data_IF_330998611254
#
_entry.id   IF_330998611254
#
_cell.length_a   1.000
_cell.length_b   1.000
_cell.length_c   1.000
_cell.angle_alpha   90.00
_cell.angle_beta   90.00
_cell.angle_gamma   90.00
#
_symmetry.space_group_name_H-M   'P 1'
#
loop_
_entity.id
_entity.type
_entity.pdbx_description
1 polymer ?
#
# COMPACT_ATOMS: atom_id res chain seq x y z
N UNK A 1 -4.01 6.71 -23.75
CA UNK A 1 -2.57 6.40 -23.33
C UNK A 1 -2.45 6.01 -21.99
N UNK A 2 -1.72 4.87 -21.20
CA UNK A 2 -1.52 4.56 -19.93
C UNK A 2 -0.58 5.30 -19.53
N UNK A 3 -1.25 6.16 -18.47
CA UNK A 3 -0.04 7.27 -17.65
C UNK A 3 0.77 6.48 -16.46
N UNK A 4 1.92 6.05 -16.86
CA UNK A 4 2.38 5.44 -15.29
C UNK A 4 3.28 5.85 -14.70
N UNK A 5 3.73 5.86 -13.13
CA UNK A 5 4.53 6.71 -12.79
C UNK A 5 5.90 5.91 -12.72
N UNK A 6 7.12 6.46 -13.80
CA UNK A 6 8.06 6.04 -14.23
C UNK A 6 9.42 5.96 -12.50
N UNK A 7 8.77 6.78 -11.87
CA UNK A 7 9.51 6.89 -10.47
C UNK A 7 8.67 7.81 -9.13
N UNK A 8 9.12 6.98 -8.05
CA UNK A 8 8.48 7.53 -7.20
C UNK A 8 9.13 8.89 -6.72
N UNK A 9 8.81 10.14 -5.81
CA UNK A 9 9.52 11.10 -5.77
C UNK A 9 8.20 11.68 -4.81
N UNK A 10 9.40 12.13 -3.88
CA UNK A 10 8.67 13.08 -2.82
C UNK A 10 8.16 14.73 -3.64
N UNK A 11 7.09 15.48 -3.39
CA UNK A 11 6.96 16.70 -4.27
C UNK A 11 8.08 17.65 -3.55
N UNK A 12 8.03 18.67 -4.05
CA UNK A 12 8.95 19.72 -3.61
C UNK A 12 8.22 20.62 -2.32
N UNK A 13 7.12 20.98 -2.84
CA UNK A 13 6.11 21.93 -1.78
C UNK A 13 5.16 20.89 -1.32
N UNK A 14 4.31 21.61 -0.68
CA UNK A 14 3.42 21.17 0.26
C UNK A 14 2.02 21.14 -0.44
N UNK A 15 1.98 21.35 -2.09
CA UNK A 15 1.01 20.51 -2.86
C UNK A 15 -0.07 19.82 -2.95
N UNK A 16 -0.74 19.99 -2.13
CA UNK A 16 -1.41 18.78 -2.19
C UNK A 16 -2.14 18.23 -3.25
N UNK A 17 -2.39 18.84 -4.65
CA UNK A 17 -3.15 18.48 -6.05
C UNK A 17 -1.78 17.87 -6.65
N UNK A 18 -0.36 17.68 -6.60
CA UNK A 18 0.74 17.38 -6.72
C UNK A 18 0.49 15.85 -5.98
N UNK A 19 0.66 16.35 -4.47
CA UNK A 19 0.93 14.98 -3.55
C UNK A 19 -0.17 14.31 -3.91
N UNK A 20 -1.67 14.05 -4.12
CA UNK A 20 -2.38 13.80 -4.11
C UNK A 20 -2.80 12.78 -6.00
N UNK A 21 -1.55 13.48 -6.74
CA UNK A 21 -1.50 12.66 -8.05
C UNK A 21 -0.59 11.82 -8.35
N UNK A 22 0.47 12.01 -7.67
CA UNK A 22 1.91 11.07 -7.52
C UNK A 22 1.14 9.80 -6.44
N UNK A 23 0.46 9.59 -5.62
CA UNK A 23 -0.52 8.89 -5.01
C UNK A 23 -1.35 8.21 -5.79
N UNK A 24 -2.15 9.08 -6.46
CA UNK A 24 -2.79 8.16 -7.51
C UNK A 24 -2.41 7.62 -8.96
N UNK A 25 -0.83 7.97 -8.92
CA UNK A 25 -0.60 7.15 -10.39
C UNK A 25 0.59 6.12 -9.56
N UNK A 26 1.22 5.91 -8.16
CA UNK A 26 1.51 5.13 -7.27
C UNK A 26 0.15 3.78 -7.23
N UNK A 27 -0.94 4.38 -7.02
CA UNK A 27 -2.42 3.45 -6.98
C UNK A 27 -2.62 2.83 -8.58
N UNK A 28 -2.27 3.64 -9.71
CA UNK A 28 -1.99 3.02 -11.30
C UNK A 28 -1.23 1.94 -11.32
N UNK A 29 -0.40 2.05 -10.60
CA UNK A 29 1.52 1.05 -11.19
C UNK A 29 0.93 -0.14 -10.22
N UNK A 30 0.57 -0.15 -8.96
CA UNK A 30 -0.13 -1.49 -8.45
C UNK A 30 -1.38 -2.05 -9.05
N UNK A 31 -2.19 -1.59 -9.28
CA UNK A 31 -3.61 -1.91 -10.18
C UNK A 31 -2.86 -2.54 -11.71
N UNK A 32 -2.33 -1.91 -12.89
CA UNK A 32 -1.81 -2.32 -13.86
C UNK A 32 -0.51 -3.48 -13.34
N UNK A 33 -0.34 -3.45 -12.57
CA UNK A 33 1.04 -5.00 -12.62
C UNK A 33 0.05 -5.87 -11.95
N UNK A 34 -1.04 -5.84 -10.90
CA UNK A 34 -1.87 -6.96 -10.65
C UNK A 34 -2.52 -7.20 -11.75
N UNK A 35 -3.30 -6.53 -12.78
CA UNK A 35 -4.04 -7.40 -14.00
C UNK A 35 -3.21 -7.61 -15.02
N UNK A 36 -1.47 -7.65 -14.75
CA UNK A 36 -0.74 -8.18 -16.32
C UNK A 36 -0.72 -6.94 -17.45
N UNK A 37 -0.94 -5.59 -16.95
CA UNK A 37 -1.49 -4.47 -18.09
C UNK A 37 0.23 -3.99 -18.25
N UNK A 38 1.09 -4.32 -17.61
CA UNK A 38 2.44 -4.10 -16.75
C UNK A 38 3.04 -4.73 -16.44
N UNK A 39 4.13 -5.39 -16.85
CA UNK A 39 5.22 -4.53 -18.43
C UNK A 39 4.17 -5.12 -19.62
N UNK A 40 4.48 -3.89 -20.47
CA UNK A 40 4.09 -3.90 -22.02
C UNK A 40 4.98 -2.96 -22.87
N UNK A 41 4.91 -2.88 -24.12
CA UNK A 41 5.74 -2.47 -24.90
C UNK A 41 6.10 -1.05 -24.80
N UNK A 42 4.92 -0.18 -23.96
CA UNK A 42 5.16 0.95 -23.68
C UNK A 42 5.92 1.38 -21.89
N UNK A 43 5.43 0.03 -21.38
CA UNK A 43 5.62 0.45 -19.80
C UNK A 43 6.91 -0.76 -19.76
N UNK A 44 7.69 -1.28 -20.25
CA UNK A 44 8.76 -2.23 -19.64
C UNK A 44 9.20 -2.47 -18.69
N UNK A 45 9.72 -3.87 -18.40
CA UNK A 45 10.36 -4.13 -17.18
C UNK A 45 11.18 -3.25 -16.70
N UNK A 46 12.02 -3.08 -17.71
CA UNK A 46 13.13 -1.68 -17.01
C UNK A 46 12.76 -0.93 -16.20
N UNK A 47 11.25 -0.22 -17.07
CA UNK A 47 10.54 0.68 -16.33
C UNK A 47 10.14 0.64 -15.36
N UNK A 48 9.65 -0.51 -14.98
CA UNK A 48 9.05 -1.49 -13.65
C UNK A 48 10.76 -1.58 -12.18
N UNK A 49 11.83 -1.74 -13.12
CA UNK A 49 12.81 -1.98 -12.31
C UNK A 49 13.23 -0.33 -11.88
N UNK A 50 13.07 0.09 -13.06
CA UNK A 50 13.67 1.66 -12.11
C UNK A 50 12.67 2.50 -11.30
N UNK A 51 11.16 1.91 -11.10
CA UNK A 51 10.68 2.32 -10.66
C UNK A 51 10.74 1.83 -8.64
N UNK A 52 10.65 0.74 -8.65
CA UNK A 52 11.21 -0.08 -7.60
C UNK A 52 12.19 0.05 -7.59
N UNK A 53 13.53 0.70 -8.03
CA UNK A 53 14.94 1.26 -7.30
C UNK A 53 14.74 2.22 -6.84
N UNK A 54 13.83 3.29 -7.45
CA UNK A 54 12.96 5.08 -6.82
C UNK A 54 12.45 4.70 -5.33
N UNK A 55 11.40 3.53 -5.06
CA UNK A 55 10.88 2.97 -4.08
C UNK A 55 12.20 2.81 -2.72
N UNK A 56 12.93 2.03 -3.01
CA UNK A 56 14.03 1.62 -2.47
C UNK A 56 14.92 2.52 -2.15
N UNK A 57 15.63 3.36 -3.27
CA UNK A 57 16.38 4.98 -2.64
C UNK A 57 15.57 6.06 -1.94
N UNK A 58 14.34 6.01 -2.08
CA UNK A 58 13.65 7.08 -1.67
C UNK A 58 12.54 7.12 -0.33
N UNK A 59 12.98 5.72 0.17
CA UNK A 59 12.14 4.89 1.50
C UNK A 59 12.94 6.03 2.26
N UNK A 60 12.45 6.44 3.28
CA UNK A 60 12.48 7.52 4.38
C UNK A 60 13.74 6.44 5.31
N UNK A 61 14.99 7.38 5.57
CA UNK A 61 15.52 6.59 6.64
C UNK A 61 15.49 7.10 7.83
N UNK A 62 15.29 8.44 7.68
CA UNK A 62 15.20 9.61 8.99
C UNK A 62 13.68 10.43 9.55
N UNK A 63 13.66 10.87 10.07
CA UNK A 63 12.63 11.96 10.71
C UNK A 63 11.62 10.59 11.64
N UNK A 64 10.35 11.49 11.47
CA UNK A 64 9.22 11.07 12.63
C UNK A 64 8.32 10.01 11.54
N UNK A 65 8.74 9.88 10.05
CA UNK A 65 7.99 9.25 8.97
C UNK A 65 8.78 8.14 8.65
N UNK A 66 10.08 7.58 9.83
CA UNK A 66 11.39 6.67 9.35
C UNK A 66 10.50 5.10 8.71
N UNK A 67 11.07 4.87 7.64
CA UNK A 67 10.22 3.89 7.28
C UNK A 67 9.20 3.89 5.93
N UNK A 68 8.95 5.11 5.52
CA UNK A 68 7.79 5.16 5.14
C UNK A 68 8.02 5.44 3.41
N UNK A 69 7.21 5.93 2.94
CA UNK A 69 7.62 6.12 1.02
C UNK A 69 6.55 7.59 1.12
N UNK A 70 6.74 8.97 2.26
CA UNK A 70 5.86 9.84 2.17
C UNK A 70 6.15 10.65 1.04
N UNK A 71 5.18 10.91 0.45
CA UNK A 71 5.67 12.10 -0.42
C UNK A 71 5.12 13.32 -0.22
N UNK A 72 5.24 13.98 1.07
CA UNK A 72 5.20 15.53 1.45
C UNK A 72 6.88 15.67 1.73
N UNK A 73 7.08 16.52 1.31
CA UNK A 73 8.62 17.48 1.22
C UNK A 73 9.40 17.18 2.88
N UNK A 74 8.02 17.81 3.94
CA UNK A 74 8.46 17.82 5.11
C UNK A 74 7.69 17.25 5.99
N UNK A 75 7.86 15.99 6.38
CA UNK A 75 6.76 15.36 7.11
C UNK A 75 6.32 15.74 8.53
N UNK A 76 7.33 16.76 8.82
CA UNK A 76 7.37 17.00 10.19
C UNK A 76 5.73 18.25 10.35
N UNK A 77 5.63 18.76 8.93
CA UNK A 77 4.61 19.70 9.02
C UNK A 77 3.30 19.56 8.61
N UNK A 78 3.12 17.75 8.20
CA UNK A 78 1.96 17.20 7.14
C UNK A 78 0.73 17.20 8.20
N UNK A 79 -0.30 18.26 8.75
CA UNK A 79 -1.06 17.74 9.29
C UNK A 79 -1.69 16.46 9.56
N UNK A 80 -1.70 16.11 11.16
CA UNK A 80 -2.37 14.81 11.50
C UNK A 80 -3.49 14.20 10.73
N UNK A 81 -4.34 15.02 9.95
CA UNK A 81 -5.53 14.82 9.02
C UNK A 81 -5.24 14.04 7.92
N UNK A 82 -3.80 15.00 7.38
CA UNK A 82 -3.19 14.39 6.27
C UNK A 82 -2.25 13.11 5.73
N UNK A 83 -2.11 13.08 7.13
CA UNK A 83 -0.78 12.07 7.45
C UNK A 83 -1.10 10.23 6.90
N UNK A 84 -2.60 10.21 7.05
CA UNK A 84 -2.96 8.93 6.49
C UNK A 84 -2.64 9.32 4.79
N UNK A 85 -2.98 10.30 4.24
CA UNK A 85 -3.39 10.26 2.80
C UNK A 85 -1.75 10.73 2.11
N UNK A 86 -0.96 11.33 2.78
CA UNK A 86 0.36 11.68 2.28
C UNK A 86 1.59 11.08 2.69
N UNK A 87 1.48 9.57 3.94
CA UNK A 87 2.40 9.22 4.41
C UNK A 87 2.33 7.14 4.72
N UNK A 88 1.34 7.46 5.13
CA UNK A 88 0.11 5.96 5.31
C UNK A 88 -0.05 5.17 3.67
N UNK A 89 -1.25 5.71 2.69
CA UNK A 89 -1.29 5.32 1.69
C UNK A 89 -0.33 5.52 0.84
N UNK A 90 1.26 5.84 0.65
CA UNK A 90 2.11 6.33 -0.38
C UNK A 90 2.71 4.90 0.01
N UNK A 91 3.10 4.70 1.69
CA UNK A 91 3.83 3.62 2.26
C UNK A 91 2.78 2.05 1.54
N UNK A 92 1.36 2.31 2.05
CA UNK A 92 0.76 0.97 1.71
C UNK A 92 0.68 0.27 -0.17
N UNK A 93 1.04 1.71 -0.99
CA UNK A 93 1.25 1.30 -2.01
C UNK A 93 2.97 0.72 -2.69
N UNK A 94 3.67 1.82 -1.93
CA UNK A 94 5.21 0.75 -2.21
C UNK A 94 5.66 -0.86 -1.61
N UNK A 95 4.69 -1.30 -0.57
CA UNK A 95 4.93 -1.99 0.26
C UNK A 95 3.80 -3.08 -0.79
N UNK A 96 2.31 -2.67 -1.36
CA UNK A 96 2.13 -3.27 -2.63
C UNK A 96 3.08 -3.70 -3.69
N UNK A 97 3.59 -2.42 -4.22
CA UNK A 97 4.28 -2.75 -5.46
C UNK A 97 5.22 -3.63 -5.39
N UNK A 98 5.96 -3.67 -4.56
CA UNK A 98 7.19 -4.42 -4.22
C UNK A 98 6.97 -5.84 -3.74
N UNK A 99 6.24 -5.87 -3.07
CA UNK A 99 5.37 -7.52 -2.69
C UNK A 99 4.91 -7.77 -4.46
N UNK A 100 4.08 -7.32 -5.14
CA UNK A 100 3.90 -7.72 -6.32
C UNK A 100 4.79 -8.02 -7.48
N UNK A 101 5.81 -7.29 -7.52
CA UNK A 101 7.11 -7.31 -8.57
C UNK A 101 7.97 -8.45 -7.73
N UNK A 102 8.39 -9.06 -6.24
CA UNK A 102 8.87 -9.82 -5.69
C UNK A 102 8.51 -11.55 -6.46
N UNK A 103 7.03 -11.17 -6.24
CA UNK A 103 6.01 -12.59 -6.65
C UNK A 103 6.13 -12.92 -8.08
N UNK A 104 5.59 -12.08 -9.34
CA UNK A 104 5.71 -11.77 -10.44
C UNK A 104 6.49 -11.92 -10.73
N UNK A 105 8.02 -11.18 -10.57
CA UNK A 105 9.29 -11.43 -11.15
C UNK A 105 10.28 -11.30 -10.38
N UNK A 106 11.06 -12.38 -9.88
CA UNK A 106 11.48 -12.88 -8.18
C UNK A 106 13.04 -12.64 -8.98
N UNK A 107 13.10 -12.75 -9.79
CA UNK A 107 14.75 -12.75 -10.88
C UNK A 107 15.21 -11.52 -10.91
N UNK A 108 14.34 -10.91 -11.59
CA UNK A 108 14.43 -9.02 -11.69
C UNK A 108 14.70 -8.31 -9.97
N UNK A 109 13.71 -9.06 -9.37
CA UNK A 109 13.44 -8.25 -8.29
C UNK A 109 14.72 -8.88 -7.53
N UNK A 110 15.40 -9.86 -7.56
CA UNK A 110 16.71 -10.17 -6.32
C UNK A 110 17.76 -9.11 -7.00
N UNK A 111 17.51 -8.55 -8.11
CA UNK A 111 18.81 -7.22 -8.66
C UNK A 111 18.79 -6.00 -8.27
N UNK A 112 17.59 -5.96 -7.01
CA UNK A 112 16.86 -4.68 -6.97
C UNK A 112 17.89 -4.88 -5.10
N UNK A 113 19.34 -4.02 -5.01
CA UNK A 113 19.74 -3.87 -4.10
C UNK A 113 18.58 -3.29 -2.72
N UNK A 114 18.58 -4.03 -2.23
CA UNK A 114 17.87 -3.64 -0.61
C UNK A 114 16.06 -3.61 -0.58
N UNK A 115 16.21 -3.96 -2.28
CA UNK A 115 14.55 -4.07 -1.99
C UNK A 115 13.81 -5.13 -0.90
N UNK A 116 14.18 -6.16 -0.49
CA UNK A 116 14.20 -6.96 0.68
C UNK A 116 13.95 -6.37 2.26
N UNK A 117 14.90 -5.30 2.66
CA UNK A 117 14.95 -4.55 3.80
C UNK A 117 13.72 -3.34 3.70
N UNK A 118 13.60 -2.39 2.41
CA UNK A 118 12.63 -1.51 2.11
C UNK A 118 11.60 -2.23 2.04
N UNK A 119 10.90 -3.46 1.44
CA UNK A 119 9.64 -3.80 1.94
C UNK A 119 9.11 -3.83 3.13
N UNK A 120 10.51 -5.02 3.86
CA UNK A 120 10.26 -5.05 5.53
C UNK A 120 9.87 -3.84 6.11
N UNK A 121 10.78 -3.22 5.71
CA UNK A 121 10.49 -1.50 6.47
C UNK A 121 9.56 -0.53 6.21
N UNK A 122 9.07 -1.04 5.39
CA UNK A 122 7.68 -0.17 4.65
C UNK A 122 6.72 -1.28 5.22
N UNK A 123 7.24 -2.44 5.50
CA UNK A 123 5.53 -3.30 6.06
C UNK A 123 5.43 -2.93 7.79
N UNK A 124 6.29 -2.71 8.35
CA UNK A 124 6.35 -2.41 9.82
C UNK A 124 6.16 -0.89 10.33
N UNK A 125 6.29 -0.03 8.89
CA UNK A 125 5.63 1.10 9.21
C UNK A 125 4.31 1.12 8.88
N UNK A 126 3.95 0.74 7.87
CA UNK A 126 2.38 0.02 7.08
C UNK A 126 1.62 -0.42 8.35
N UNK A 127 1.78 -0.90 9.32
CA UNK A 127 0.89 -1.55 10.62
C UNK A 127 1.46 -0.96 11.67
N UNK A 128 2.27 0.05 12.06
CA UNK A 128 2.46 1.03 13.16
C UNK A 128 1.85 0.96 14.08
N UNK A 129 0.39 1.78 13.10
CA UNK A 129 -0.84 2.35 13.25
C UNK A 129 -1.83 1.23 13.82
N UNK A 130 -1.85 0.40 12.96
CA UNK A 130 -2.79 -1.14 12.81
C UNK A 130 -4.30 -0.63 12.18
N UNK A 131 -3.46 0.33 10.79
CA UNK A 131 -4.52 0.86 10.11
C UNK A 131 -5.38 1.60 10.73
N UNK A 132 -5.34 2.42 11.86
CA UNK A 132 -6.14 3.43 12.73
C UNK A 132 -6.06 4.76 11.36
N UNK A 133 -7.62 4.76 10.88
CA UNK A 133 -7.35 6.50 10.29
C UNK A 133 -7.88 7.59 11.13
N UNK A 134 -7.81 8.12 10.76
CA UNK A 134 -8.53 9.85 11.01
C UNK A 134 -10.00 10.08 10.88
N UNK A 135 -10.34 10.70 11.96
CA UNK A 135 -12.05 11.29 11.75
C UNK A 135 -12.85 10.41 11.59
N UNK A 136 -14.03 11.07 10.47
CA UNK A 136 -15.11 10.42 10.10
C UNK A 136 -14.76 9.67 9.04
N UNK A 137 -13.66 9.33 8.59
CA UNK A 137 -13.35 8.59 6.97
C UNK A 137 -12.06 7.34 7.75
N UNK A 138 -12.30 7.07 9.21
CA UNK A 138 -11.45 6.08 9.74
C UNK A 138 -11.68 4.91 9.58
N UNK A 139 -12.81 4.16 9.40
CA UNK A 139 -13.23 3.23 8.96
C UNK A 139 -12.73 2.83 7.54
N UNK A 140 -13.53 3.92 6.47
CA UNK A 140 -12.84 4.10 5.21
C UNK A 140 -11.61 3.58 4.93
N UNK A 141 -10.67 4.57 5.54
CA UNK A 141 -8.91 4.10 5.30
C UNK A 141 -8.84 3.36 5.94
N UNK A 142 -8.95 2.72 6.78
CA UNK A 142 -8.82 1.26 7.38
C UNK A 142 -8.89 0.51 6.37
N UNK A 143 -10.30 0.18 5.57
CA UNK A 143 -10.47 -0.80 4.60
C UNK A 143 -9.92 -0.40 3.77
N UNK A 144 -9.39 0.90 3.11
CA UNK A 144 -8.89 1.36 1.91
C UNK A 144 -7.04 0.28 2.22
N UNK A 145 -6.63 0.72 3.22
CA UNK A 145 -5.74 0.21 3.71
C UNK A 145 -5.49 -1.42 3.24
N UNK A 146 -6.17 -2.03 3.85
CA UNK A 146 -6.06 -3.19 3.84
C UNK A 146 -6.54 -3.77 1.66
N UNK A 147 -7.31 -3.18 1.50
CA UNK A 147 -7.67 -2.98 -0.28
C UNK A 147 -6.24 -3.48 -0.74
N UNK A 148 -5.58 -2.33 -0.44
CA UNK A 148 -4.28 -1.40 -1.51
C UNK A 148 -3.26 -2.86 -0.98
N UNK A 149 -3.03 -3.30 0.02
CA UNK A 149 -2.05 -4.78 0.39
C UNK A 149 -2.94 -5.47 -0.11
N UNK A 150 -4.01 -6.23 -0.08
CA UNK A 150 -4.65 -7.33 -0.45
C UNK A 150 -4.07 -7.57 -2.29
N UNK A 151 -4.25 -6.11 -2.75
CA UNK A 151 -4.00 -5.78 -4.66
C UNK A 151 -2.20 -6.05 -4.28
N UNK A 152 -1.53 -5.80 -3.50
CA UNK A 152 -0.44 -5.94 -3.47
C UNK A 152 -0.09 -7.55 -3.78
N UNK A 153 -0.72 -8.44 -3.19
CA UNK A 153 -1.00 -10.24 -2.85
C UNK A 153 -0.15 -9.94 -1.68
N UNK A 154 0.11 -8.89 -0.52
CA UNK A 154 1.07 -8.76 0.57
C UNK A 154 0.36 -10.62 1.61
N UNK A 155 -0.57 -10.88 1.86
CA UNK A 155 -0.70 -12.06 2.58
C UNK A 155 0.12 -13.19 2.31
N UNK A 156 -0.29 -13.05 0.84
CA UNK A 156 0.11 -14.36 0.30
C UNK A 156 1.64 -14.22 0.20
N UNK A 157 2.24 -13.54 0.04
CA UNK A 157 4.06 -13.46 0.75
C UNK A 157 4.30 -13.56 2.03
N UNK A 158 3.44 -13.08 2.88
CA UNK A 158 3.44 -13.17 4.51
C UNK A 158 3.29 -14.48 4.87
N UNK A 159 2.32 -15.06 4.07
CA UNK A 159 2.18 -16.97 4.37
C UNK A 159 3.19 -17.54 4.07
N UNK A 160 4.06 -17.25 3.08
CA UNK A 160 5.05 -17.78 2.54
C UNK A 160 6.73 -17.54 2.90
N UNK A 161 6.44 -16.60 3.33
CA UNK A 161 7.65 -15.67 3.92
C UNK A 161 7.43 -14.70 5.49
N UNK A 162 6.68 -15.49 6.52
CA UNK A 162 6.85 -14.61 7.77
C UNK A 162 7.67 -13.97 8.66
N UNK A 163 8.87 -13.80 8.30
CA UNK A 163 10.13 -13.17 7.95
C UNK A 163 9.99 -11.26 7.89
N UNK A 164 9.36 -11.24 7.25
CA UNK A 164 8.94 -10.19 6.95
C UNK A 164 8.34 -8.60 7.66
N UNK A 165 7.38 -9.61 8.26
CA UNK A 165 6.37 -8.62 9.01
C UNK A 165 5.19 -9.58 9.48
N UNK A 166 5.80 -10.51 10.65
CA UNK A 166 4.27 -11.35 11.53
C UNK A 166 3.44 -10.61 12.03
N UNK A 167 3.67 -9.18 12.34
CA UNK A 167 2.38 -8.30 12.92
C UNK A 167 1.67 -7.47 12.04
N UNK A 168 1.93 -7.05 10.93
CA UNK A 168 1.40 -6.55 9.71
C UNK A 168 0.34 -8.38 8.86
N UNK A 169 0.60 -9.62 9.13
CA UNK A 169 -0.25 -10.62 8.83
C UNK A 169 -1.25 -10.74 9.93
N UNK A 170 -1.16 -11.03 10.91
CA UNK A 170 -1.97 -11.02 12.06
C UNK A 170 -3.06 -10.10 11.93
N UNK A 171 -2.51 -8.77 11.66
CA UNK A 171 -3.62 -7.71 11.66
C UNK A 171 -4.41 -7.51 10.14
N UNK A 172 -3.87 -8.11 9.08
CA UNK A 172 -4.64 -8.34 8.25
C UNK A 172 -5.80 -9.52 8.63
N UNK A 173 -5.43 -10.61 9.31
CA UNK A 173 -6.79 -11.47 9.79
C UNK A 173 -7.33 -11.12 10.74
N UNK A 174 -6.90 -9.89 11.50
CA UNK A 174 -7.71 -9.33 12.69
C UNK A 174 -9.11 -8.45 11.71
N UNK A 175 -8.66 -8.13 10.97
CA UNK A 175 -9.28 -6.64 9.94
C UNK A 175 -10.56 -7.75 9.32
N UNK A 176 -10.20 -9.32 9.03
CA UNK A 176 -11.02 -10.44 8.15
C UNK A 176 -11.64 -10.69 9.04
N UNK A 177 -11.39 -11.15 10.03
CA UNK A 177 -12.60 -11.81 11.18
C UNK A 177 -13.24 -10.46 11.52
N UNK A 178 -12.83 -9.43 11.52
CA UNK A 178 -13.81 -8.37 11.89
C UNK A 178 -14.97 -8.10 10.49
N UNK A 179 -14.77 -8.30 8.96
CA UNK A 179 -15.31 -7.83 8.07
C UNK A 179 -16.37 -8.88 7.97
N UNK A 180 -15.83 -10.57 8.05
CA UNK A 180 -16.67 -11.63 7.96
C UNK A 180 -17.77 -11.48 9.07
N UNK A 181 -17.45 -11.16 10.21
CA UNK A 181 -18.66 -10.59 11.52
C UNK A 181 -19.60 -10.00 10.99
N UNK A 182 -19.06 -8.65 10.75
CA UNK A 182 -20.26 -7.65 10.06
C UNK A 182 -20.75 -8.18 8.95
N UNK A 183 -20.25 -8.75 7.96
CA UNK A 183 -21.23 -9.57 6.52
C UNK A 183 -22.46 -10.50 7.64
N UNK A 184 -21.75 -11.36 8.02
CA UNK A 184 -22.76 -12.58 9.37
C UNK A 184 -23.36 -11.40 9.65
N UNK A 185 -23.49 -10.80 10.77
CA UNK A 185 -24.38 -10.06 11.38
C UNK A 185 -25.24 -8.43 10.32
N UNK A 186 -24.98 -8.85 9.21
CA UNK A 186 -25.73 -7.93 8.30
C UNK A 186 -25.33 -6.50 8.82
N UNK A 187 -24.11 -5.73 9.26
CA UNK A 187 -23.88 -5.17 9.76
C UNK A 187 -22.67 -3.94 8.53
N UNK A 188 -23.12 -3.95 7.66
CA UNK A 188 -22.98 -3.64 6.30
C UNK A 188 -23.00 -1.75 6.20
N UNK A 189 -23.39 -0.84 6.80
CA UNK A 189 -23.73 0.12 7.12
C UNK A 189 -23.08 0.70 8.56
N UNK A 190 -22.22 1.86 8.76
CA UNK A 190 -21.21 2.57 9.51
C UNK A 190 -22.04 3.43 10.47
N UNK A 191 -21.53 3.95 11.59
CA UNK A 191 -22.33 4.72 12.69
C UNK A 191 -22.68 5.86 11.84
N UNK A 192 -22.18 6.53 10.91
CA UNK A 192 -22.54 7.32 9.78
C UNK A 192 -23.09 7.68 8.74
N UNK A 193 -23.92 5.64 8.68
CA UNK A 193 -24.94 5.96 7.60
C UNK A 193 -23.86 5.12 6.10
N UNK A 194 -22.95 5.33 6.41
CA UNK A 194 -22.22 4.71 4.71
C UNK A 194 -22.08 3.16 4.41
N UNK A 195 -22.47 2.76 3.78
CA UNK A 195 -22.58 1.20 3.30
C UNK A 195 -21.13 1.06 2.68
N UNK A 196 -20.50 -0.22 3.33
CA UNK A 196 -19.37 -0.41 3.35
C UNK A 196 -19.13 -1.93 2.48
N UNK A 197 -20.15 -2.25 2.12
CA UNK A 197 -20.45 -3.65 1.42
C UNK A 197 -19.64 -3.72 0.34
N UNK A 198 -19.20 -3.12 -0.77
CA UNK A 198 -18.42 -3.23 -1.52
C UNK A 198 -16.81 -3.15 -1.19
N UNK A 199 -16.11 -2.50 0.10
CA UNK A 199 -14.86 -2.85 0.75
C UNK A 199 -15.06 -4.11 1.15
N UNK A 200 -15.88 -4.38 1.96
CA UNK A 200 -16.01 -5.51 2.64
C UNK A 200 -15.93 -7.06 2.03
N UNK A 201 -16.96 -6.78 0.54
CA UNK A 201 -16.61 -7.86 -0.54
C UNK A 201 -15.08 -7.72 -1.73
N UNK A 202 -14.56 -6.87 -1.52
CA UNK A 202 -13.38 -6.45 -2.16
C UNK A 202 -11.83 -7.38 -0.99
N UNK A 203 -12.48 -6.87 0.26
CA UNK A 203 -11.12 -7.81 1.39
C UNK A 203 -11.76 -9.32 1.50
N UNK A 204 -13.08 -9.75 2.26
CA UNK A 204 -13.19 -10.90 1.55
C UNK A 204 -12.64 -11.66 0.43
N UNK A 205 -12.46 -11.04 -1.21
CA UNK A 205 -11.51 -12.16 -2.04
C UNK A 205 -10.55 -11.64 -1.79
N UNK A 206 -9.53 -10.36 -2.05
CA UNK A 206 -8.41 -9.76 -1.33
C UNK A 206 -7.41 -10.71 -0.44
N UNK A 207 -8.15 -11.09 0.84
CA UNK A 207 -7.49 -11.94 1.59
C UNK A 207 -8.36 -13.51 1.68
N UNK A 208 -9.01 -13.87 0.48
CA UNK A 208 -9.03 -15.29 0.65
C UNK A 208 -8.49 -16.62 0.63
N UNK A 209 -7.15 -15.99 1.03
CA UNK A 209 -5.54 -17.15 0.80
C UNK A 209 -5.28 -17.16 2.83
N UNK A 210 -6.28 -16.28 3.36
CA UNK A 210 -6.06 -16.19 4.96
C UNK A 210 -7.31 -16.83 5.60
N UNK A 211 -7.80 -17.62 4.78
CA UNK A 211 -9.49 -18.39 5.12
C UNK A 211 -9.22 -19.51 5.48
#
# INVERSE_FOLDING_TARGET
>A
MLYVLDKFRVCEDMDFENQGAIVGLMKDVVTYLKEDKIPNEKYTIDNLIIYMNSLVELQREEDIVKNSWSVSPEPQNTPVDEEVDFHFFPTYLGVAALSLFKQKFPDEYSKISGADKALKNGMKYAVSKKFAGFGFNSDFQRLEAVILLSKGMVAELLIKEPQFCPELLEELKLVLADVVEAVKNKKIVNEFGVNLGNEYKAILIGLDCLK
#
